data_IF_349964956763
#
_entry.id   IF_349964956763
#
_cell.length_a   1.000
_cell.length_b   1.000
_cell.length_c   1.000
_cell.angle_alpha   90.00
_cell.angle_beta   90.00
_cell.angle_gamma   90.00
#
_symmetry.space_group_name_H-M   'P 1'
#
loop_
_entity.id
_entity.type
_entity.pdbx_description
1 polymer ?
#
# COMPACT_ATOMS: atom_id res chain seq x y z
N UNK A 1 10.53 -16.54 -10.59
CA UNK A 1 10.44 -15.19 -10.63
C UNK A 1 9.36 -14.87 -10.42
N UNK A 2 8.71 -14.37 -8.71
CA UNK A 2 7.38 -13.62 -8.39
C UNK A 2 6.76 -13.25 -9.58
N UNK A 3 5.53 -12.92 -9.44
CA UNK A 3 4.26 -12.43 -10.41
C UNK A 3 4.44 -11.31 -10.10
N UNK A 4 4.38 -10.16 -11.43
CA UNK A 4 4.09 -8.83 -10.58
C UNK A 4 2.54 -8.67 -10.40
N UNK A 5 2.13 -7.86 -9.44
CA UNK A 5 0.98 -8.01 -8.99
C UNK A 5 0.72 -6.46 -10.15
N UNK A 6 -0.19 -6.85 -10.38
CA UNK A 6 -1.03 -5.86 -11.49
C UNK A 6 -2.23 -4.46 -10.52
N UNK A 7 -1.97 -3.54 -10.62
CA UNK A 7 -2.24 -2.47 -9.63
C UNK A 7 -3.58 -1.92 -10.65
N UNK A 8 -4.81 -1.79 -10.05
CA UNK A 8 -6.22 -1.06 -10.84
C UNK A 8 -5.13 0.20 -10.61
N UNK A 9 -5.06 1.23 -12.07
CA UNK A 9 -5.23 2.47 -11.69
C UNK A 9 -6.55 3.12 -11.51
N UNK A 10 -6.72 3.75 -10.45
CA UNK A 10 -8.14 4.31 -10.27
C UNK A 10 -7.84 5.99 -10.73
N UNK A 11 -9.22 6.13 -12.22
CA UNK A 11 -8.96 8.27 -12.34
C UNK A 11 -9.45 9.18 -10.94
N UNK A 12 -8.85 9.54 -10.39
CA UNK A 12 -8.95 10.71 -9.30
C UNK A 12 -9.78 11.45 -9.68
N UNK A 13 -9.89 11.76 -11.56
CA UNK A 13 -11.03 12.72 -11.90
C UNK A 13 -12.69 12.91 -11.68
N UNK A 14 -12.60 11.23 -11.48
CA UNK A 14 -13.70 11.02 -11.03
C UNK A 14 -14.29 11.51 -9.29
N UNK A 15 -15.21 12.10 -9.37
CA UNK A 15 -15.70 12.99 -8.09
C UNK A 15 -15.90 11.57 -7.19
N UNK A 16 -16.53 10.45 -7.37
CA UNK A 16 -16.42 9.35 -6.07
C UNK A 16 -15.23 8.64 -5.83
N UNK A 17 -14.17 8.31 -6.48
CA UNK A 17 -13.10 8.09 -6.71
C UNK A 17 -12.21 9.20 -5.68
N UNK A 18 -12.02 10.33 -6.01
CA UNK A 18 -11.43 11.18 -5.31
C UNK A 18 -12.07 11.64 -3.96
N UNK A 19 -13.64 11.42 -3.98
CA UNK A 19 -14.29 11.51 -2.32
C UNK A 19 -13.41 10.45 -1.91
N UNK A 20 -13.25 9.08 -2.39
CA UNK A 20 -13.00 8.18 -0.98
C UNK A 20 -11.23 8.17 -0.81
N UNK A 21 -10.43 8.47 -2.07
CA UNK A 21 -9.22 9.06 -1.79
C UNK A 21 -9.21 9.99 -0.68
N UNK A 22 -9.94 11.00 -0.38
CA UNK A 22 -9.74 12.07 0.13
C UNK A 22 -10.42 11.86 1.73
N UNK A 23 -11.18 10.65 1.51
CA UNK A 23 -11.95 9.96 3.16
C UNK A 23 -10.95 9.03 4.18
N UNK A 24 -9.62 8.86 2.97
CA UNK A 24 -9.04 8.13 3.58
C UNK A 24 -8.18 8.36 4.74
N UNK A 25 -8.16 7.73 6.11
CA UNK A 25 -7.93 8.30 7.92
C UNK A 25 -5.90 7.95 7.69
N UNK A 26 -5.38 7.18 7.13
CA UNK A 26 -4.41 7.19 7.51
C UNK A 26 -3.20 7.50 6.17
N UNK A 27 -3.54 8.63 5.72
CA UNK A 27 -2.51 9.46 4.97
C UNK A 27 -3.01 10.68 5.11
N UNK A 28 -1.92 11.58 5.51
CA UNK A 28 -1.89 13.13 5.86
C UNK A 28 -2.68 13.65 4.12
N UNK A 29 -3.06 14.86 4.52
CA UNK A 29 -3.67 15.85 4.09
C UNK A 29 -2.18 16.31 3.07
N UNK A 30 -0.84 16.37 3.24
CA UNK A 30 0.29 16.82 2.53
C UNK A 30 0.21 15.46 1.38
N UNK A 31 0.20 14.40 2.15
CA UNK A 31 0.46 12.96 0.88
C UNK A 31 -0.86 13.33 0.15
N UNK A 32 -1.92 13.42 0.42
CA UNK A 32 -3.38 13.77 0.04
C UNK A 32 -3.05 14.46 -1.74
N UNK A 33 -2.80 15.73 -1.07
CA UNK A 33 -2.07 16.86 -1.88
C UNK A 33 -0.93 16.48 -2.74
N UNK A 34 0.28 15.67 -2.32
CA UNK A 34 1.09 14.81 -3.70
C UNK A 34 0.72 14.26 -4.60
N UNK A 35 0.05 13.21 -3.84
CA UNK A 35 -0.46 12.09 -5.08
C UNK A 35 -1.60 12.96 -5.83
N UNK A 36 -2.89 13.72 -5.34
CA UNK A 36 -3.32 14.32 -6.50
C UNK A 36 -2.37 15.41 -7.63
N UNK A 37 -1.70 15.98 -6.78
CA UNK A 37 -0.87 16.67 -7.85
C UNK A 37 0.27 15.55 -8.97
N UNK A 38 0.52 14.59 -8.72
CA UNK A 38 1.22 14.05 -9.41
C UNK A 38 0.11 13.03 -10.52
N UNK A 39 -0.86 12.97 -9.97
CA UNK A 39 -2.13 12.69 -11.03
C UNK A 39 -2.66 13.73 -11.89
N UNK A 40 -2.66 14.58 -11.33
CA UNK A 40 -3.21 16.23 -12.34
C UNK A 40 -2.28 15.97 -13.51
N UNK A 41 -0.64 15.95 -13.27
CA UNK A 41 -0.08 16.30 -13.80
C UNK A 41 0.27 15.07 -14.46
N UNK A 42 -0.50 14.12 -14.36
CA UNK A 42 -0.66 12.60 -15.57
C UNK A 42 1.33 11.65 -15.54
N UNK A 43 1.65 12.61 -14.67
CA UNK A 43 3.33 11.91 -14.47
C UNK A 43 2.95 10.38 -13.41
N UNK A 44 2.15 9.93 -12.79
CA UNK A 44 2.06 8.60 -12.19
C UNK A 44 0.67 8.22 -12.31
N UNK A 45 0.57 7.00 -12.00
CA UNK A 45 -0.77 6.53 -11.80
C UNK A 45 -1.16 6.27 -10.30
N UNK A 46 -2.35 6.39 -9.84
CA UNK A 46 -2.75 5.78 -8.55
C UNK A 46 -3.66 4.48 -8.34
N UNK A 47 -2.75 3.62 -7.60
CA UNK A 47 -3.39 2.42 -7.58
C UNK A 47 -4.33 2.22 -6.48
N UNK A 48 -4.63 1.39 -6.22
CA UNK A 48 -5.08 0.59 -4.57
C UNK A 48 -4.96 -0.83 -4.37
N UNK A 49 -4.56 -0.93 -2.99
CA UNK A 49 -4.38 -2.65 -2.63
C UNK A 49 -5.37 -2.31 -1.35
N UNK A 50 -5.69 -3.71 -0.84
CA UNK A 50 -5.87 -3.89 0.59
C UNK A 50 -4.68 -4.55 1.26
N UNK A 51 -4.73 -3.97 2.38
CA UNK A 51 -3.35 -4.65 3.27
C UNK A 51 -4.25 -5.60 4.80
N UNK A 52 -4.32 -6.48 5.36
CA UNK A 52 -4.28 -6.45 6.14
C UNK A 52 -3.68 -8.10 6.92
N UNK A 53 -3.70 -8.11 8.10
CA UNK A 53 -2.89 -9.39 9.48
C UNK A 53 -3.16 -10.46 9.14
N UNK A 54 -2.56 -11.38 7.99
CA UNK A 54 -3.05 -12.89 8.64
C UNK A 54 -2.96 -14.01 9.54
N UNK A 55 -2.04 -12.95 10.53
CA UNK A 55 -1.79 -14.05 11.75
C UNK A 55 -2.14 -14.05 12.88
N UNK A 56 -2.37 -12.69 13.43
CA UNK A 56 -2.50 -12.32 14.56
C UNK A 56 -2.60 -10.57 15.13
N UNK A 57 -3.52 -9.87 15.24
CA UNK A 57 -4.01 -8.48 14.86
C UNK A 57 -3.19 -8.26 17.15
N UNK A 58 -1.95 -8.25 16.90
CA UNK A 58 -0.90 -7.60 18.42
C UNK A 58 -0.56 -6.53 17.83
N UNK A 59 -0.70 -5.81 16.87
CA UNK A 59 -0.18 -4.29 17.07
C UNK A 59 1.01 -4.13 15.82
N UNK A 60 0.81 -4.74 15.33
CA UNK A 60 2.04 -5.20 13.53
C UNK A 60 1.75 -3.62 13.48
N UNK A 61 3.29 -2.98 12.58
CA UNK A 61 3.17 -2.01 11.91
C UNK A 61 3.94 -2.10 10.53
N UNK A 62 3.81 -2.01 9.45
CA UNK A 62 4.37 -2.24 8.02
C UNK A 62 4.16 -0.59 7.70
N UNK A 63 5.74 -0.13 7.04
CA UNK A 63 5.55 1.14 6.02
C UNK A 63 5.86 0.24 4.43
N UNK A 64 4.55 1.17 3.93
CA UNK A 64 4.46 0.84 2.26
C UNK A 64 5.58 1.97 1.49
N UNK A 65 6.35 1.94 1.07
CA UNK A 65 6.84 2.69 -0.29
C UNK A 65 6.43 3.12 -1.15
N UNK A 66 6.38 3.97 -1.68
CA UNK A 66 5.92 3.60 -3.24
C UNK A 66 6.00 4.80 -3.76
N UNK A 67 7.25 4.78 -4.54
CA UNK A 67 7.59 5.63 -5.59
C UNK A 67 8.06 7.43 -4.79
N UNK A 68 8.79 7.36 -3.94
CA UNK A 68 9.23 8.50 -2.75
C UNK A 68 7.91 8.38 -2.19
N UNK A 69 6.79 7.76 -1.83
CA UNK A 69 5.90 8.39 -0.33
C UNK A 69 5.66 7.42 -0.15
N UNK A 70 6.17 7.62 1.25
CA UNK A 70 6.57 6.46 2.54
C UNK A 70 4.93 6.36 3.67
N UNK A 71 4.41 5.61 3.62
CA UNK A 71 2.94 5.49 4.46
C UNK A 71 3.59 4.48 5.49
N UNK A 72 3.17 4.96 7.15
CA UNK A 72 2.74 4.18 8.35
C UNK A 72 1.68 3.36 8.28
N UNK A 73 1.60 1.60 8.23
CA UNK A 73 0.00 1.25 8.56
C UNK A 73 -0.11 0.27 9.69
N UNK A 74 -0.67 0.98 10.32
CA UNK A 74 -1.08 -0.09 11.54
C UNK A 74 -1.81 -1.59 10.81
N UNK A 75 -1.47 -2.92 10.70
CA UNK A 75 -2.08 -3.52 10.36
C UNK A 75 -3.06 -4.33 11.78
N UNK A 76 -4.49 -4.95 10.93
CA UNK A 76 -5.50 -5.54 11.72
C UNK A 76 -6.18 -6.49 11.04
N UNK A 77 -6.71 -7.67 11.36
CA UNK A 77 -7.42 -8.40 10.83
C UNK A 77 -8.71 -7.69 9.82
N UNK A 78 -8.88 -6.40 10.02
CA UNK A 78 -9.76 -6.24 9.12
C UNK A 78 -8.76 -5.64 7.88
N UNK A 79 -9.54 -6.08 6.66
CA UNK A 79 -9.19 -5.22 5.81
C UNK A 79 -8.65 -3.66 5.26
N UNK A 80 -7.58 -3.17 4.97
CA UNK A 80 -7.18 -1.53 4.72
C UNK A 80 -7.44 -1.53 3.44
N UNK A 81 -8.22 -0.90 2.27
CA UNK A 81 -8.02 0.01 1.23
C UNK A 81 -6.73 0.68 1.44
N UNK A 82 -5.72 0.52 0.40
CA UNK A 82 -4.23 1.89 0.39
C UNK A 82 -4.36 2.47 -0.98
N UNK A 83 -4.38 3.76 -0.95
CA UNK A 83 -4.12 4.64 -2.33
C UNK A 83 -3.01 5.16 -2.27
N UNK A 84 -2.35 4.92 -3.39
CA UNK A 84 -0.57 4.77 -3.53
C UNK A 84 -0.46 4.92 -4.65
N UNK A 85 0.83 5.93 -5.48
CA UNK A 85 1.00 6.59 -6.95
C UNK A 85 1.73 5.69 -7.67
N UNK A 86 2.11 4.45 -8.43
CA UNK A 86 2.91 3.69 -8.63
C UNK A 86 2.94 4.11 -10.22
N UNK A 87 4.04 3.62 -10.68
CA UNK A 87 5.00 3.16 -11.47
C UNK A 87 4.87 1.81 -12.51
N UNK A 88 4.69 2.02 -13.17
CA UNK A 88 4.37 0.24 -14.25
C UNK A 88 5.85 -0.38 -14.31
N UNK A 89 6.19 -1.53 -13.22
CA UNK A 89 7.71 -2.30 -13.82
C UNK A 89 8.58 -1.71 -12.76
N UNK A 90 8.15 -0.98 -11.49
CA UNK A 90 8.38 -0.24 -10.72
C UNK A 90 8.68 -1.53 -9.28
N UNK A 91 8.68 -1.33 -8.02
CA UNK A 91 8.67 -2.22 -7.27
C UNK A 91 7.88 -1.32 -5.64
N UNK A 92 6.61 -1.75 -5.19
CA UNK A 92 6.54 -1.42 -4.05
C UNK A 92 7.45 -2.09 -3.02
N UNK A 93 7.38 -1.70 -2.01
CA UNK A 93 8.46 -1.54 -0.79
C UNK A 93 7.69 -2.07 0.14
N UNK A 94 7.41 -3.06 1.40
CA UNK A 94 6.76 -3.47 2.51
C UNK A 94 8.07 -3.26 3.48
N UNK A 95 8.00 -3.04 4.83
CA UNK A 95 9.09 -2.77 5.89
C UNK A 95 8.98 -2.96 6.99
N UNK A 96 9.07 -3.72 7.46
CA UNK A 96 8.38 -4.06 9.19
C UNK A 96 8.88 -2.60 10.14
N UNK A 97 8.12 -2.07 10.92
CA UNK A 97 8.27 -1.17 11.39
C UNK A 97 8.42 -1.16 12.98
N UNK A 98 6.84 -2.14 13.24
CA UNK A 98 6.99 -2.65 14.78
C UNK A 98 6.83 -4.19 14.64
N UNK A 99 6.95 -4.94 15.61
CA UNK A 99 6.70 -6.38 15.23
C UNK A 99 6.41 -6.47 16.95
N UNK A 100 5.53 -6.77 17.58
CA UNK A 100 4.87 -7.19 18.99
C UNK A 100 4.78 -8.93 19.16
N UNK A 101 5.27 -9.05 18.22
CA UNK A 101 5.35 -10.55 18.44
C UNK A 101 5.96 -11.64 17.72
N UNK A 102 5.42 -12.63 17.20
CA UNK A 102 6.07 -13.92 15.93
C UNK A 102 6.49 -13.58 14.85
N UNK A 103 6.92 -11.87 14.03
CA UNK A 103 7.24 -11.23 13.24
C UNK A 103 5.74 -10.83 12.91
N UNK A 104 5.73 -10.19 11.78
CA UNK A 104 4.94 -8.96 11.01
C UNK A 104 4.22 -9.89 10.07
N UNK A 105 3.30 -10.45 9.75
CA UNK A 105 2.49 -11.27 8.71
C UNK A 105 1.23 -10.08 8.29
N UNK A 106 1.90 -10.02 6.80
CA UNK A 106 0.80 -9.03 6.03
C UNK A 106 0.34 -9.63 4.50
N UNK A 107 -0.91 -9.25 4.61
CA UNK A 107 -1.67 -9.97 3.09
C UNK A 107 -1.87 -8.82 2.26
N UNK A 108 -1.76 -8.54 1.25
CA UNK A 108 -1.67 -8.07 0.07
C UNK A 108 -2.83 -7.56 -0.94
N UNK A 109 -3.82 -7.61 -1.01
CA UNK A 109 -4.83 -7.95 -1.87
C UNK A 109 -5.15 -6.94 -3.56
N UNK A 110 -5.06 -7.50 -4.59
CA UNK A 110 -5.18 -6.63 -5.41
C UNK A 110 -5.85 -7.23 -6.34
N UNK A 111 -6.07 -6.43 -7.63
CA UNK A 111 -7.12 -6.74 -8.73
C UNK A 111 -7.16 -8.14 -9.17
N UNK A 112 -5.07 -8.50 -9.29
CA UNK A 112 -4.66 -9.99 -9.88
C UNK A 112 -4.65 -10.56 -9.32
N UNK A 113 -5.66 -10.66 -7.85
CA UNK A 113 -5.07 -11.63 -6.89
C UNK A 113 -4.66 -11.53 -5.74
N UNK A 114 -4.15 -12.31 -4.52
CA UNK A 114 -3.99 -12.08 -2.66
C UNK A 114 -2.36 -12.59 -3.10
N UNK A 115 -1.29 -11.83 -2.20
CA UNK A 115 -0.18 -12.18 -2.12
C UNK A 115 -0.08 -11.79 -0.71
N UNK A 116 0.36 -13.17 0.01
CA UNK A 116 1.06 -12.78 1.37
C UNK A 116 2.75 -12.96 1.18
N UNK A 117 2.76 -11.52 1.92
CA UNK A 117 4.70 -11.34 2.30
C UNK A 117 5.16 -12.27 2.87
N UNK A 118 6.71 -12.49 2.65
CA UNK A 118 6.65 -13.17 3.67
C UNK A 118 7.11 -12.55 5.43
N UNK A 119 6.98 -13.39 6.16
CA UNK A 119 7.05 -12.73 7.27
C UNK A 119 8.06 -11.80 7.57
N UNK A 120 7.87 -10.70 8.16
CA UNK A 120 9.27 -10.01 8.39
C UNK A 120 9.48 -9.16 9.51
N UNK A 121 10.55 -9.63 10.10
CA UNK A 121 11.08 -8.40 11.34
C UNK A 121 11.17 -7.34 11.33
N UNK A 122 11.23 -6.74 12.52
CA UNK A 122 11.85 -5.23 11.81
C UNK A 122 13.22 -4.73 11.48
N UNK A 123 12.76 -3.48 10.80
CA UNK A 123 14.02 -3.05 9.29
C UNK A 123 13.96 -4.17 8.49
N UNK A 124 13.14 -5.24 8.50
CA UNK A 124 13.30 -6.23 7.29
C UNK A 124 12.24 -5.31 5.87
N UNK A 125 12.69 -5.96 4.87
CA UNK A 125 11.97 -5.84 3.69
C UNK A 125 11.39 -6.33 2.66
N UNK A 126 10.37 -6.78 2.10
CA UNK A 126 9.78 -7.38 1.10
C UNK A 126 10.01 -6.42 0.05
N UNK A 127 9.91 -6.84 -1.10
CA UNK A 127 9.69 -5.97 -2.63
C UNK A 127 8.47 -7.30 -3.47
N UNK A 128 7.13 -6.02 -3.85
CA UNK A 128 6.30 -6.43 -4.20
C UNK A 128 6.37 -6.00 -6.18
N UNK A 129 6.87 -6.39 -6.97
CA UNK A 129 6.87 -5.45 -8.23
C UNK A 129 5.72 -5.74 -9.00
N UNK A 130 5.59 -3.98 -9.40
CA UNK A 130 4.08 -3.84 -9.79
C UNK A 130 3.78 -3.51 -11.42
N UNK A 131 2.75 -3.94 -11.80
CA UNK A 131 2.82 -3.52 -13.05
C UNK A 131 1.03 -2.79 -13.48
#
# INVERSE_FOLDING_TARGET
MADAAKLLSIDLSEENNRAEFLAVPYLSNEDKGAILASFEQGTKNVGVIYVWDNLGQDGDVIQIVSDGLTMDIPLSHESKLIFLPFVSGESLIFRGLNDNGNGIAATIETPSGTVSLPVLAMGEAAELPVR
#
